data_IF_221156209335
#
_entry.id   IF_221156209335
#
_cell.length_a   1.000
_cell.length_b   1.000
_cell.length_c   1.000
_cell.angle_alpha   90.00
_cell.angle_beta   90.00
_cell.angle_gamma   90.00
#
_symmetry.space_group_name_H-M   'P 1'
#
loop_
_entity.id
_entity.type
_entity.pdbx_description
1 polymer ?
#
# COMPACT_ATOMS: atom_id res chain seq x y z
N UNK A 1 -6.68 -17.10 13.86
CA UNK A 1 -7.20 -16.98 12.59
C UNK A 1 -5.88 -15.70 12.73
N UNK A 2 -5.01 -16.15 11.13
CA UNK A 2 -4.20 -14.66 10.97
C UNK A 2 -4.91 -13.72 10.30
N UNK A 3 -4.58 -12.29 11.04
CA UNK A 3 -4.95 -10.91 10.39
C UNK A 3 -5.41 -10.77 8.80
N UNK A 4 -6.34 -10.52 8.28
CA UNK A 4 -6.40 -10.34 6.54
C UNK A 4 -5.56 -9.42 6.10
N UNK A 5 -4.90 -9.39 5.25
CA UNK A 5 -4.33 -8.23 4.85
C UNK A 5 -5.10 -7.27 3.67
N UNK A 6 -4.99 -6.24 3.81
CA UNK A 6 -5.53 -4.93 3.43
C UNK A 6 -4.35 -4.59 2.23
N UNK A 7 -5.43 -4.17 1.02
CA UNK A 7 -4.88 -3.96 -0.19
C UNK A 7 -4.81 -2.43 -0.43
N UNK A 8 -3.72 -1.60 -0.30
CA UNK A 8 -3.38 -0.40 -1.03
C UNK A 8 -3.02 -0.22 -2.55
N UNK A 9 -3.87 0.70 -3.11
CA UNK A 9 -3.14 1.20 -4.26
C UNK A 9 -2.11 1.88 -4.75
N UNK A 10 -1.01 1.67 -5.02
CA UNK A 10 -0.18 2.68 -5.31
C UNK A 10 -0.61 4.12 -5.93
N UNK A 11 -0.90 4.78 -5.56
CA UNK A 11 -0.73 6.40 -6.47
C UNK A 11 0.75 6.70 -6.60
N UNK A 12 1.18 7.07 -8.12
CA UNK A 12 2.07 7.09 -8.46
C UNK A 12 1.90 8.86 -7.81
N UNK A 13 2.77 9.29 -7.17
CA UNK A 13 3.23 10.83 -6.64
C UNK A 13 4.26 11.12 -8.06
N UNK A 14 4.35 12.46 -8.11
CA UNK A 14 4.72 13.21 -8.61
C UNK A 14 6.74 13.63 -8.09
N UNK A 15 7.14 11.94 -8.02
CA UNK A 15 8.26 12.00 -7.92
C UNK A 15 9.09 11.49 -9.07
N UNK A 16 10.18 11.66 -9.75
CA UNK A 16 11.25 12.11 -10.88
C UNK A 16 10.65 10.11 -11.23
N UNK A 17 10.04 9.94 -12.63
CA UNK A 17 9.53 9.29 -12.83
C UNK A 17 10.64 8.08 -12.60
N UNK A 18 11.60 8.12 -13.26
CA UNK A 18 13.11 7.04 -13.06
C UNK A 18 13.63 6.86 -11.92
N UNK A 19 13.21 7.42 -10.91
CA UNK A 19 13.60 7.34 -9.61
C UNK A 19 12.51 6.52 -9.34
N UNK A 20 10.95 6.26 -9.53
CA UNK A 20 10.28 5.75 -8.94
C UNK A 20 9.95 4.02 -9.72
N UNK A 21 10.72 3.77 -11.00
CA UNK A 21 10.56 2.62 -11.01
C UNK A 21 11.84 2.11 -10.58
N UNK A 22 12.97 3.01 -10.43
CA UNK A 22 14.18 1.83 -9.92
C UNK A 22 13.62 1.75 -8.38
N UNK A 23 13.09 2.64 -7.84
CA UNK A 23 12.47 1.87 -6.76
C UNK A 23 11.47 0.99 -6.35
N UNK A 24 10.65 0.93 -7.57
CA UNK A 24 9.64 0.19 -7.44
C UNK A 24 9.99 -1.32 -8.08
N UNK A 25 10.88 -1.56 -8.83
CA UNK A 25 11.69 -2.59 -9.00
C UNK A 25 12.43 -3.22 -8.16
N UNK A 26 13.21 -2.42 -7.38
CA UNK A 26 14.02 -2.79 -5.72
C UNK A 26 13.17 -3.41 -5.18
N UNK A 27 11.94 -2.58 -4.95
CA UNK A 27 10.53 -3.13 -4.10
C UNK A 27 10.34 -4.99 -4.22
N UNK A 28 9.84 -4.61 -5.75
CA UNK A 28 9.98 -6.00 -6.23
C UNK A 28 10.75 -7.12 -5.71
N UNK A 29 12.22 -6.79 -5.95
CA UNK A 29 13.08 -8.01 -5.99
C UNK A 29 13.33 -8.16 -3.99
N UNK A 30 12.89 -7.34 -3.44
CA UNK A 30 13.33 -7.85 -2.15
C UNK A 30 11.88 -8.21 -1.49
N UNK A 31 10.63 -7.86 -1.79
CA UNK A 31 9.51 -8.74 -1.51
C UNK A 31 9.68 -10.11 -2.17
N UNK A 32 9.90 -10.87 -3.29
CA UNK A 32 10.05 -12.28 -3.31
C UNK A 32 11.15 -12.73 -2.96
N UNK A 33 11.68 -12.18 -1.90
CA UNK A 33 12.38 -12.83 -0.70
C UNK A 33 12.25 -12.90 0.86
N UNK A 34 11.32 -12.12 0.75
CA UNK A 34 10.31 -11.71 1.82
C UNK A 34 9.28 -10.86 2.41
N UNK A 35 8.14 -10.67 3.38
CA UNK A 35 7.42 -9.55 3.49
C UNK A 35 8.74 -8.33 3.95
N UNK A 36 8.72 -7.21 3.37
CA UNK A 36 8.90 -6.02 3.63
C UNK A 36 8.37 -4.84 5.17
N UNK A 37 9.15 -4.87 5.79
CA UNK A 37 8.61 -3.55 7.04
C UNK A 37 8.74 -2.18 5.68
N UNK A 38 7.27 -1.67 6.30
CA UNK A 38 7.40 -0.68 5.35
C UNK A 38 6.40 0.62 6.24
N UNK A 39 6.77 1.93 6.42
CA UNK A 39 6.15 3.01 7.34
C UNK A 39 5.30 3.72 5.32
N UNK A 40 3.72 3.97 5.68
CA UNK A 40 2.75 3.83 4.85
C UNK A 40 2.30 5.07 5.26
N UNK A 41 1.81 6.26 4.77
CA UNK A 41 0.94 7.68 4.44
C UNK A 41 -0.49 6.80 4.68
N UNK A 42 -1.09 6.90 5.61
CA UNK A 42 -2.58 6.62 5.62
C UNK A 42 -3.03 8.11 6.10
N UNK A 43 -4.48 8.46 5.76
CA UNK A 43 -5.27 9.07 6.04
C UNK A 43 -6.58 8.25 6.74
N UNK A 44 -7.42 9.33 7.56
CA UNK A 44 -8.24 8.77 8.57
C UNK A 44 -9.82 7.62 7.83
N UNK A 45 -10.03 8.36 6.00
CA UNK A 45 -10.46 7.54 5.22
C UNK A 45 -10.22 5.64 5.39
N UNK A 46 -9.05 5.56 5.34
CA UNK A 46 -8.28 4.10 5.59
C UNK A 46 -9.04 3.48 6.00
N UNK A 47 -9.64 3.74 7.41
CA UNK A 47 -10.40 2.96 8.60
C UNK A 47 -11.47 2.66 8.04
N UNK A 48 -11.85 3.25 7.03
CA UNK A 48 -13.74 2.86 6.32
C UNK A 48 -13.13 2.21 5.06
N UNK A 49 -12.02 1.58 5.34
CA UNK A 49 -12.10 0.35 4.29
C UNK A 49 -12.32 -1.05 4.68
N UNK A 50 -12.97 -2.08 4.27
CA UNK A 50 -12.91 -3.08 5.12
C UNK A 50 -12.79 -4.23 3.92
N UNK A 51 -12.05 -5.35 4.18
CA UNK A 51 -11.81 -6.78 3.80
C UNK A 51 -10.70 -6.50 2.19
N UNK A 52 -11.39 -6.93 1.31
CA UNK A 52 -10.32 -7.19 0.16
C UNK A 52 -10.72 -5.50 -1.19
N UNK A 53 -11.09 -4.19 -0.03
CA UNK A 53 -11.46 -3.11 -1.12
C UNK A 53 -10.25 -2.27 -1.06
N UNK A 54 -9.61 -1.72 -2.52
CA UNK A 54 -8.66 -1.06 -2.59
C UNK A 54 -8.51 0.01 -1.86
N UNK A 55 -7.82 0.56 -1.59
CA UNK A 55 -7.50 1.87 -0.98
C UNK A 55 -7.12 2.59 -1.97
N UNK A 56 -7.76 4.10 -1.94
CA UNK A 56 -7.35 4.90 -3.36
C UNK A 56 -7.20 6.53 -2.85
N UNK A 57 -6.67 6.73 -2.19
CA UNK A 57 -6.62 7.84 -1.44
C UNK A 57 -6.85 9.43 -1.89
N UNK A 58 -7.84 10.12 -1.95
CA UNK A 58 -8.43 11.54 -2.90
C UNK A 58 -7.42 12.88 -2.57
N UNK A 59 -7.45 14.05 -3.51
CA UNK A 59 -6.74 14.75 -3.17
C UNK A 59 -6.85 15.26 -2.36
N UNK A 60 -8.28 15.30 -1.18
CA UNK A 60 -8.88 16.25 -0.61
C UNK A 60 -8.38 15.39 0.94
N UNK A 61 -7.66 14.69 0.98
CA UNK A 61 -7.54 14.01 2.06
C UNK A 61 -5.69 13.91 2.92
N UNK A 62 -5.32 15.37 2.23
CA UNK A 62 -3.91 15.43 2.30
C UNK A 62 -3.75 15.87 3.73
N UNK A 63 -4.76 17.11 4.28
CA UNK A 63 -4.92 18.15 5.50
C UNK A 63 -4.64 17.32 7.11
N UNK A 64 -4.77 15.52 6.68
CA UNK A 64 -5.03 14.40 7.90
C UNK A 64 -3.91 13.19 7.59
N UNK A 65 -2.82 13.67 7.73
CA UNK A 65 -1.79 12.14 7.27
C UNK A 65 -0.89 11.80 8.77
N UNK A 66 -1.31 10.37 8.64
CA UNK A 66 -0.76 9.86 9.80
C UNK A 66 0.77 8.41 9.06
N UNK A 67 1.97 8.60 9.63
CA UNK A 67 2.58 7.66 9.11
C UNK A 67 1.98 6.39 10.19
N UNK A 68 1.98 4.95 9.67
CA UNK A 68 1.48 4.03 9.96
C UNK A 68 2.60 2.38 9.21
N UNK A 69 2.90 1.70 10.61
CA UNK A 69 4.24 0.88 10.09
C UNK A 69 3.13 -0.68 9.48
N UNK A 70 3.35 -1.06 8.75
CA UNK A 70 2.79 -2.22 8.22
C UNK A 70 4.06 -3.43 7.63
N UNK A 71 3.26 -4.23 7.36
CA UNK A 71 4.04 -5.67 6.47
C UNK A 71 3.42 -5.18 4.92
N UNK A 72 4.60 -5.06 4.06
CA UNK A 72 4.22 -5.26 2.54
C UNK A 72 4.70 -6.68 2.14
N UNK A 73 2.99 -7.28 2.45
CA UNK A 73 3.12 -8.72 2.07
C UNK A 73 2.86 -9.52 0.66
N UNK A 74 2.60 -8.58 -0.21
CA UNK A 74 2.03 -9.04 -1.71
C UNK A 74 2.10 -7.78 -2.61
N UNK A 75 1.97 -8.07 -4.18
CA UNK A 75 1.41 -7.27 -5.11
C UNK A 75 0.66 -7.68 -5.94
N UNK A 76 -0.26 -7.05 -6.56
CA UNK A 76 -1.39 -7.31 -7.70
C UNK A 76 -1.35 -6.54 -8.62
N UNK A 77 -2.40 -6.99 -9.48
CA UNK A 77 -3.26 -6.17 -10.79
C UNK A 77 -4.40 -6.41 -10.37
N UNK A 78 -5.30 -5.05 -9.79
CA UNK A 78 -6.77 -5.51 -10.35
C UNK A 78 -7.86 -5.60 -11.37
N UNK A 79 -9.26 -6.07 -11.89
CA UNK A 79 -9.69 -6.21 -13.21
C UNK A 79 -9.34 -5.05 -14.21
N UNK A 80 -8.97 -4.05 -13.79
CA UNK A 80 -8.56 -2.89 -14.37
C UNK A 80 -6.86 -2.53 -15.02
N UNK A 81 -6.37 -3.72 -14.68
CA UNK A 81 -4.69 -3.88 -14.91
C UNK A 81 -4.07 -2.81 -14.06
N UNK A 82 -4.88 -2.04 -12.70
CA UNK A 82 -4.26 -0.83 -11.96
C UNK A 82 -3.46 -1.72 -11.06
N UNK A 83 -2.13 -1.59 -10.59
CA UNK A 83 -1.59 -2.08 -9.64
C UNK A 83 -1.46 -1.38 -8.40
N UNK A 84 -1.58 -3.24 -7.37
CA UNK A 84 -1.68 -2.67 -6.06
C UNK A 84 -1.10 -3.41 -5.35
N UNK A 85 -0.65 -3.00 -3.80
CA UNK A 85 0.56 -3.35 -2.75
C UNK A 85 -0.24 -4.35 -1.89
N UNK A 86 -0.43 -5.19 -1.18
CA UNK A 86 -1.06 -5.77 -0.14
C UNK A 86 -0.01 -5.36 1.13
N UNK A 87 -0.44 -4.71 1.86
CA UNK A 87 -0.22 -4.70 3.67
C UNK A 87 -0.86 -5.43 4.43
N UNK A 88 0.13 -6.24 5.22
CA UNK A 88 -0.35 -6.63 7.09
C UNK A 88 -0.65 -5.66 7.91
N UNK A 89 -1.93 -5.08 7.97
CA UNK A 89 -2.00 -4.43 9.63
C UNK A 89 -1.83 -4.89 10.53
N UNK A 90 -1.26 -4.29 11.90
CA UNK A 90 -1.24 -4.51 13.19
C UNK A 90 -2.61 -4.57 14.17
N UNK A 91 -3.62 -3.67 12.72
CA UNK A 91 -4.69 -3.74 13.65
C UNK A 91 -5.79 -4.85 13.45
N UNK A 92 -5.31 -5.75 14.43
CA UNK A 92 -6.46 -7.52 14.35
C UNK A 92 -7.92 -7.29 14.18
N UNK A 93 -8.25 -8.68 13.77
CA UNK A 93 -9.57 -9.19 13.60
C UNK A 93 -10.72 -7.99 13.48
#
# INVERSE_FOLDING_TARGET
MLPQPRSITLKKWSFDFESYEKFEASLVKDLHKCPLACSVKLYPSFNDITGKQLYDPTVNEVRQQGLHSMLLVARGRNEKAKHFLEFQDSYGT
#
